data_IF_502235659735
#
_entry.id   IF_502235659735
#
_cell.length_a   1.000
_cell.length_b   1.000
_cell.length_c   1.000
_cell.angle_alpha   90.00
_cell.angle_beta   90.00
_cell.angle_gamma   90.00
#
_symmetry.space_group_name_H-M   'P 1'
#
loop_
_entity.id
_entity.type
_entity.pdbx_description
1 polymer ?
#
# COMPACT_ATOMS: atom_id res chain seq x y z
N UNK A 1 49.25 25.74 18.32
CA UNK A 1 48.86 24.87 18.12
C UNK A 1 48.02 23.99 19.80
N UNK A 2 46.78 23.94 19.62
CA UNK A 2 46.06 23.00 20.59
C UNK A 2 44.22 22.57 19.64
N UNK A 3 44.32 21.62 19.26
CA UNK A 3 43.34 20.93 18.56
C UNK A 3 42.15 21.00 19.31
N UNK A 4 40.98 22.10 19.41
CA UNK A 4 39.80 21.50 20.49
C UNK A 4 39.15 20.07 19.62
N UNK A 5 39.16 19.24 19.96
CA UNK A 5 38.80 17.80 19.49
C UNK A 5 37.10 18.28 20.07
N UNK A 6 35.81 18.46 19.74
CA UNK A 6 35.10 18.03 19.57
C UNK A 6 34.82 16.53 20.14
N UNK A 7 34.71 16.25 21.31
CA UNK A 7 34.00 15.41 22.36
C UNK A 7 32.73 14.74 21.49
N UNK A 8 32.78 13.86 19.92
CA UNK A 8 31.22 13.37 19.71
C UNK A 8 31.05 12.49 20.99
N UNK A 9 29.80 13.11 21.70
CA UNK A 9 28.67 12.24 22.33
C UNK A 9 28.67 11.21 21.63
N UNK A 10 28.78 9.95 22.11
CA UNK A 10 28.51 8.55 21.35
C UNK A 10 26.78 8.69 21.66
N UNK A 11 26.02 8.19 20.55
CA UNK A 11 24.25 8.12 20.29
C UNK A 11 23.90 7.33 21.89
N UNK A 12 24.67 6.19 22.32
CA UNK A 12 24.87 4.92 23.52
C UNK A 12 24.81 6.42 24.36
N UNK A 13 25.17 7.30 24.88
CA UNK A 13 25.47 8.30 25.49
C UNK A 13 24.10 9.10 25.74
N UNK A 14 23.32 9.35 24.31
CA UNK A 14 22.17 10.17 24.37
C UNK A 14 21.27 9.20 24.93
N UNK A 15 20.76 8.65 24.64
CA UNK A 15 19.55 7.41 25.66
C UNK A 15 19.75 6.72 27.08
N UNK A 16 21.43 7.06 27.27
CA UNK A 16 21.16 7.05 28.80
C UNK A 16 20.94 8.14 29.53
N UNK A 17 21.23 9.52 28.81
CA UNK A 17 21.12 10.63 29.66
C UNK A 17 19.26 10.91 29.82
N UNK A 18 18.84 10.36 28.10
CA UNK A 18 17.26 10.05 28.69
C UNK A 18 16.74 9.18 29.63
N UNK A 19 17.01 8.42 30.12
CA UNK A 19 16.93 7.57 30.95
C UNK A 19 17.22 7.96 32.71
N UNK A 20 18.25 8.74 32.48
CA UNK A 20 18.39 9.26 33.94
C UNK A 20 18.09 10.81 33.96
N UNK A 21 17.16 11.23 32.97
CA UNK A 21 16.94 12.82 33.20
C UNK A 21 15.19 12.51 33.40
N UNK A 22 14.49 11.41 33.69
CA UNK A 22 13.01 11.65 34.46
C UNK A 22 12.06 11.50 32.68
N UNK A 23 12.60 11.74 31.91
CA UNK A 23 11.58 11.37 30.68
C UNK A 23 10.72 10.37 30.79
N UNK A 24 9.56 10.06 30.80
CA UNK A 24 8.74 8.72 31.47
C UNK A 24 8.60 8.22 29.42
N UNK A 25 8.95 7.24 29.17
CA UNK A 25 8.82 6.55 28.18
C UNK A 25 7.37 6.05 27.68
N UNK A 26 7.18 7.10 26.65
CA UNK A 26 6.04 6.77 25.87
C UNK A 26 5.55 5.47 26.14
N UNK A 27 4.08 4.81 26.72
CA UNK A 27 3.46 3.52 26.66
C UNK A 27 3.73 2.76 25.48
N UNK A 28 4.45 3.01 24.49
CA UNK A 28 3.77 2.85 23.07
C UNK A 28 5.12 2.25 22.99
N UNK A 29 6.43 3.30 23.56
CA UNK A 29 7.52 2.63 23.34
C UNK A 29 7.84 1.02 24.31
N UNK A 30 7.20 1.68 25.45
CA UNK A 30 7.34 0.40 26.56
C UNK A 30 6.87 -0.87 26.10
N UNK A 31 5.76 -0.59 25.25
CA UNK A 31 5.51 -1.84 25.19
C UNK A 31 5.97 -3.07 23.83
N UNK A 32 6.65 -2.74 23.08
CA UNK A 32 7.71 -2.89 22.66
C UNK A 32 9.83 -3.37 22.86
N UNK A 33 9.78 -2.27 23.35
CA UNK A 33 11.04 -2.31 23.96
C UNK A 33 11.13 -2.53 25.41
N UNK A 34 11.76 -3.83 25.20
CA UNK A 34 11.67 -4.57 26.95
C UNK A 34 13.60 -4.80 27.75
N UNK A 35 13.78 -3.50 27.14
CA UNK A 35 15.18 -3.42 27.68
C UNK A 35 15.57 -2.18 27.84
N UNK A 36 16.22 -1.85 29.22
CA UNK A 36 16.69 -0.44 29.36
C UNK A 36 17.60 0.79 27.91
N UNK A 37 18.23 -0.31 27.39
CA UNK A 37 19.18 0.75 26.56
C UNK A 37 18.98 0.48 25.14
N UNK A 38 19.04 1.54 24.76
CA UNK A 38 18.44 1.33 23.32
C UNK A 38 19.35 1.78 22.38
N UNK A 39 19.52 1.21 21.24
CA UNK A 39 20.24 1.68 20.17
C UNK A 39 20.00 1.46 18.95
N UNK A 40 19.57 2.76 18.42
CA UNK A 40 18.69 2.83 16.86
C UNK A 40 19.57 2.05 15.90
N UNK A 41 20.72 1.82 15.64
CA UNK A 41 20.74 0.82 14.47
C UNK A 41 20.77 -0.29 14.69
N UNK A 42 20.37 -1.05 15.87
CA UNK A 42 19.89 -2.44 16.32
C UNK A 42 18.52 -2.65 16.29
N UNK A 43 18.37 -1.37 17.22
CA UNK A 43 16.53 -1.20 18.11
C UNK A 43 15.65 -1.23 16.65
N UNK A 44 15.97 -1.21 15.75
CA UNK A 44 14.70 -0.46 15.06
C UNK A 44 13.95 -1.83 14.31
N UNK A 45 15.09 -2.63 14.07
CA UNK A 45 14.15 -4.33 13.94
C UNK A 45 13.91 -4.85 14.83
N UNK A 46 13.71 -4.60 16.14
CA UNK A 46 12.99 -5.21 17.23
C UNK A 46 11.29 -4.35 17.07
N UNK A 47 11.26 -3.53 16.53
CA UNK A 47 10.38 -2.13 16.29
C UNK A 47 9.49 -2.67 14.93
N UNK A 48 10.39 -3.05 13.95
CA UNK A 48 10.10 -3.34 12.75
C UNK A 48 8.95 -5.00 12.85
N UNK A 49 9.91 -5.57 13.86
CA UNK A 49 9.30 -7.08 14.14
C UNK A 49 7.90 -6.83 15.16
N UNK A 50 8.29 -6.05 15.73
CA UNK A 50 6.70 -6.02 17.34
C UNK A 50 5.18 -5.41 16.09
N UNK A 51 5.81 -4.64 14.67
CA UNK A 51 5.07 -4.16 13.86
C UNK A 51 4.53 -5.31 13.00
N UNK A 52 4.88 -6.20 12.62
CA UNK A 52 4.70 -7.62 11.66
C UNK A 52 3.88 -8.54 13.09
N UNK A 53 4.40 -8.40 13.85
CA UNK A 53 4.15 -9.82 14.95
C UNK A 53 2.42 -9.37 15.21
N UNK A 54 2.21 -7.92 15.69
CA UNK A 54 1.37 -7.71 15.82
C UNK A 54 -0.04 -6.64 14.81
N UNK A 55 0.36 -5.94 14.13
CA UNK A 55 -0.63 -6.34 12.57
C UNK A 55 -0.39 -6.37 11.66
N UNK A 56 0.52 -7.42 11.32
CA UNK A 56 0.39 -8.37 9.87
C UNK A 56 1.27 -7.72 9.32
N UNK A 57 2.24 -6.47 9.63
CA UNK A 57 2.72 -5.27 8.16
C UNK A 57 4.31 -5.57 8.49
N UNK A 58 4.56 -5.82 7.22
CA UNK A 58 6.55 -6.01 7.09
C UNK A 58 6.80 -4.39 7.07
N UNK A 59 8.08 -4.54 7.24
CA UNK A 59 8.62 -3.29 6.96
C UNK A 59 9.90 -3.62 5.69
N UNK A 60 10.14 -2.99 4.91
CA UNK A 60 11.29 -3.17 3.55
C UNK A 60 12.19 -2.23 4.05
N UNK A 61 13.13 -3.21 4.89
CA UNK A 61 14.72 -2.17 5.12
C UNK A 61 15.31 -1.36 4.11
N UNK A 62 15.46 -2.15 2.59
CA UNK A 62 16.24 -1.56 1.49
C UNK A 62 15.36 -0.28 1.03
N UNK A 63 14.22 -0.11 0.85
CA UNK A 63 13.03 0.79 0.78
C UNK A 63 12.62 2.17 1.35
N UNK A 64 12.85 1.37 2.84
CA UNK A 64 12.92 2.20 3.79
C UNK A 64 11.42 2.98 4.12
N UNK A 65 9.86 1.62 3.93
CA UNK A 65 8.91 1.88 3.97
C UNK A 65 8.34 0.54 4.15
N UNK A 66 7.24 0.77 4.79
CA UNK A 66 5.80 -0.09 5.05
C UNK A 66 5.13 -1.12 4.11
N UNK A 67 5.51 -2.18 4.06
CA UNK A 67 5.35 -3.34 2.88
C UNK A 67 3.34 -3.99 3.41
N UNK A 68 2.61 -2.86 2.74
CA UNK A 68 1.38 -3.23 3.12
C UNK A 68 0.85 -3.96 1.65
N UNK A 69 0.00 -4.54 1.56
CA UNK A 69 -0.87 -5.38 0.66
C UNK A 69 -2.11 -4.15 0.86
N UNK A 70 -2.33 -3.90 -0.83
CA UNK A 70 -3.82 -3.49 -1.54
C UNK A 70 -5.25 -3.86 -0.59
N UNK A 71 -5.05 -5.19 -0.76
CA UNK A 71 -5.87 -6.24 0.45
C UNK A 71 -6.45 -5.38 1.73
N UNK A 72 -4.74 -5.80 2.17
CA UNK A 72 -4.92 -5.62 3.71
C UNK A 72 -5.37 -4.28 4.17
N UNK A 73 -4.83 -3.34 3.51
CA UNK A 73 -5.70 -1.32 3.63
C UNK A 73 -6.85 -1.65 3.83
N UNK A 74 -7.11 -2.54 2.66
CA UNK A 74 -8.81 -2.11 2.57
C UNK A 74 -9.65 -2.61 3.66
N UNK A 75 -9.32 -4.14 4.37
CA UNK A 75 -9.95 -4.52 5.24
C UNK A 75 -9.43 -4.19 6.42
N UNK A 76 -8.20 -3.09 6.42
CA UNK A 76 -7.60 -2.74 7.67
C UNK A 76 -8.69 -1.52 8.37
N UNK A 77 -9.28 -1.32 9.62
CA UNK A 77 -9.68 -0.74 10.71
C UNK A 77 -8.82 0.76 10.32
N UNK A 78 -9.84 2.03 10.23
CA UNK A 78 -9.13 3.35 9.81
C UNK A 78 -8.66 3.19 11.70
N UNK A 79 -9.01 3.04 12.29
CA UNK A 79 -8.35 3.02 13.77
C UNK A 79 -7.49 1.97 14.30
N UNK A 80 -7.00 1.17 13.61
CA UNK A 80 -6.15 0.31 13.40
C UNK A 80 -4.73 1.03 13.08
N UNK A 81 -5.04 1.37 11.75
CA UNK A 81 -3.99 2.13 11.34
C UNK A 81 -3.94 4.03 11.73
N UNK A 82 -4.64 4.38 12.80
CA UNK A 82 -4.34 5.36 14.21
C UNK A 82 -3.63 4.96 15.08
N UNK A 83 -3.69 3.48 15.22
CA UNK A 83 -3.17 2.97 16.36
C UNK A 83 -1.37 2.76 15.85
N UNK A 84 -1.36 1.60 14.99
CA UNK A 84 -0.03 1.98 14.39
C UNK A 84 0.82 3.26 14.23
N UNK A 85 0.12 4.26 13.67
CA UNK A 85 0.71 5.56 13.69
C UNK A 85 1.16 6.25 14.88
N UNK A 86 0.60 5.79 16.16
CA UNK A 86 0.87 6.20 17.18
C UNK A 86 2.57 5.48 17.72
N UNK A 87 2.08 4.17 17.59
CA UNK A 87 3.82 3.90 17.32
C UNK A 87 4.59 4.09 16.65
N UNK A 88 4.67 4.27 15.37
CA UNK A 88 5.51 4.95 14.44
C UNK A 88 5.76 6.47 15.11
N UNK A 89 4.82 6.66 15.78
CA UNK A 89 5.14 8.42 16.07
C UNK A 89 5.82 9.05 17.77
N UNK A 90 5.64 7.10 18.43
CA UNK A 90 6.78 7.90 19.17
C UNK A 90 7.79 7.03 18.88
N UNK A 91 8.04 6.10 18.45
CA UNK A 91 9.09 5.43 17.40
C UNK A 91 9.99 6.38 17.34
N UNK A 92 9.81 7.43 16.50
CA UNK A 92 10.06 8.60 15.95
C UNK A 92 10.89 9.50 16.72
N UNK A 93 9.58 9.74 17.55
CA UNK A 93 10.19 10.23 18.93
C UNK A 93 11.50 10.04 19.87
N UNK A 94 11.49 9.29 19.70
CA UNK A 94 12.65 8.26 20.01
C UNK A 94 14.03 8.58 19.84
N UNK A 95 14.21 8.17 18.80
CA UNK A 95 15.45 8.86 17.79
C UNK A 95 15.68 9.64 16.98
N UNK A 96 15.18 11.03 17.87
CA UNK A 96 14.46 12.53 17.14
C UNK A 96 16.21 13.00 17.07
N UNK A 97 17.53 12.43 17.25
CA UNK A 97 18.86 12.81 17.04
C UNK A 97 18.68 11.82 15.19
N UNK A 98 18.36 10.92 15.15
CA UNK A 98 18.29 10.42 13.93
C UNK A 98 17.71 10.65 12.70
N UNK A 99 17.71 11.26 12.20
CA UNK A 99 16.27 11.64 11.00
C UNK A 99 16.62 10.77 9.80
N UNK A 100 17.45 9.72 9.46
CA UNK A 100 17.49 8.88 8.37
C UNK A 100 17.05 7.97 8.84
N UNK A 101 16.45 7.81 10.58
CA UNK A 101 16.22 6.49 10.76
C UNK A 101 14.48 6.73 11.08
N UNK A 102 13.60 8.13 10.53
CA UNK A 102 12.56 8.05 10.76
C UNK A 102 11.98 7.21 9.92
N UNK A 103 10.69 5.81 10.53
CA UNK A 103 9.95 5.44 9.76
C UNK A 103 9.04 6.48 9.29
N UNK A 104 8.57 6.04 7.81
CA UNK A 104 7.60 6.52 7.29
C UNK A 104 5.55 6.55 7.91
N UNK A 105 5.08 7.49 8.08
CA UNK A 105 3.82 7.08 8.62
C UNK A 105 2.95 6.19 7.45
N UNK A 106 2.23 5.12 8.09
CA UNK A 106 1.70 4.45 7.32
C UNK A 106 0.41 5.24 6.22
N UNK A 107 -0.33 6.44 6.50
CA UNK A 107 -1.30 7.11 5.77
C UNK A 107 -0.66 8.03 4.51
N UNK A 108 0.69 7.59 4.22
CA UNK A 108 1.48 8.37 3.13
C UNK A 108 1.14 7.05 1.92
N UNK A 109 1.05 5.94 2.15
CA UNK A 109 0.78 4.62 1.28
C UNK A 109 -0.33 4.23 1.26
N UNK A 110 -1.09 4.47 2.36
CA UNK A 110 -2.54 4.12 2.10
C UNK A 110 -3.32 5.52 0.78
N UNK A 111 -3.05 6.66 0.88
CA UNK A 111 -3.46 7.65 0.07
C UNK A 111 -3.13 7.16 -1.51
N UNK A 112 -1.21 6.67 -1.67
CA UNK A 112 -1.02 6.29 -2.75
C UNK A 112 -1.69 5.30 -3.55
N UNK A 113 -1.77 4.25 -2.58
CA UNK A 113 -2.89 2.85 -2.90
C UNK A 113 -4.01 3.24 -3.55
N UNK A 114 -4.86 4.02 -2.81
CA UNK A 114 -6.46 4.33 -2.91
C UNK A 114 -6.44 5.59 -4.25
N UNK A 115 -4.80 6.29 -4.60
CA UNK A 115 -4.71 7.12 -6.01
C UNK A 115 -4.34 5.88 -7.09
N UNK A 116 -3.48 5.21 -6.91
CA UNK A 116 -3.45 3.77 -7.72
C UNK A 116 -4.85 3.16 -8.51
N UNK A 117 -5.71 2.62 -7.33
CA UNK A 117 -6.89 1.69 -7.24
C UNK A 117 -8.09 2.47 -7.96
N UNK A 118 -8.26 3.75 -7.70
CA UNK A 118 -9.26 5.08 -8.56
C UNK A 118 -8.81 5.04 -9.83
N UNK A 119 -7.36 4.89 -10.20
CA UNK A 119 -6.95 5.35 -11.66
C UNK A 119 -7.08 3.97 -12.10
N UNK A 120 -6.62 2.69 -11.62
CA UNK A 120 -7.56 1.33 -12.49
C UNK A 120 -8.94 1.24 -12.41
N UNK A 121 -9.64 1.96 -11.38
CA UNK A 121 -11.04 1.59 -11.60
C UNK A 121 -11.57 2.73 -13.15
N UNK A 122 -11.00 3.59 -13.08
CA UNK A 122 -11.42 4.56 -14.38
C UNK A 122 -11.02 4.02 -15.57
N UNK A 123 -10.26 3.27 -15.93
CA UNK A 123 -9.61 2.89 -16.77
C UNK A 123 -10.13 1.72 -16.91
N UNK A 124 -10.25 0.35 -15.96
CA UNK A 124 -11.85 -0.75 -16.35
C UNK A 124 -13.02 -0.51 -16.71
N UNK A 125 -13.71 1.13 -16.32
CA UNK A 125 -15.19 1.39 -16.75
C UNK A 125 -14.55 1.93 -18.04
N UNK A 126 -14.01 2.60 -18.36
CA UNK A 126 -13.18 3.07 -19.84
C UNK A 126 -13.63 2.06 -20.92
N UNK A 127 -12.67 0.97 -20.54
CA UNK A 127 -12.79 -0.59 -21.26
C UNK A 127 -14.01 -1.04 -21.43
N UNK A 128 -14.72 -1.22 -20.13
CA UNK A 128 -16.23 -1.21 -20.43
C UNK A 128 -16.74 -0.50 -20.96
N UNK A 129 -16.87 0.41 -21.33
CA UNK A 129 -17.56 1.08 -22.02
C UNK A 129 -17.58 0.91 -23.58
N UNK A 130 -16.21 0.78 -23.89
CA UNK A 130 -15.90 0.26 -25.27
C UNK A 130 -16.04 -1.14 -25.91
N UNK A 131 -16.42 -2.15 -24.77
CA UNK A 131 -17.03 -3.18 -25.05
C UNK A 131 -18.25 -3.53 -25.37
N UNK A 132 -18.76 -2.73 -24.57
CA UNK A 132 -20.17 -2.27 -24.51
C UNK A 132 -20.65 -2.13 -26.08
N UNK A 133 -19.77 -0.90 -26.44
CA UNK A 133 -20.01 -0.49 -27.67
C UNK A 133 -19.58 -1.27 -28.54
N UNK A 134 -18.60 -1.91 -29.03
CA UNK A 134 -18.27 -2.98 -29.78
C UNK A 134 -19.31 -4.26 -29.82
N UNK A 135 -19.96 -4.14 -28.78
CA UNK A 135 -21.12 -5.24 -28.57
C UNK A 135 -22.33 -4.63 -29.20
N UNK A 136 -22.61 -3.82 -28.78
CA UNK A 136 -23.97 -3.43 -29.89
C UNK A 136 -23.63 -3.31 -31.19
N UNK A 137 -22.62 -2.97 -31.83
CA UNK A 137 -22.12 -3.19 -33.09
C UNK A 137 -22.18 -4.10 -33.62
N UNK A 138 -21.82 -5.47 -32.63
CA UNK A 138 -21.48 -6.80 -33.20
C UNK A 138 -23.08 -7.20 -33.59
N UNK A 139 -23.82 -6.75 -32.75
CA UNK A 139 -25.46 -7.31 -32.58
C UNK A 139 -25.86 -6.84 -33.60
N UNK A 140 -26.27 -5.69 -33.84
CA UNK A 140 -26.49 -4.61 -35.11
C UNK A 140 -26.09 -5.48 -36.53
N UNK A 141 -24.94 -6.22 -36.52
CA UNK A 141 -23.95 -6.16 -37.80
C UNK A 141 -24.63 -7.91 -38.00
N UNK A 142 -24.15 -8.81 -37.05
CA UNK A 142 -25.23 -9.91 -36.82
C UNK A 142 -26.41 -9.58 -37.26
N UNK A 143 -27.28 -9.11 -36.69
CA UNK A 143 -29.31 -9.08 -37.26
C UNK A 143 -29.16 -8.91 -39.00
N UNK A 144 -28.52 -7.69 -39.69
CA UNK A 144 -28.36 -7.73 -40.80
C UNK A 144 -28.22 -8.94 -41.70
N UNK A 145 -26.94 -9.38 -41.41
CA UNK A 145 -26.59 -10.74 -41.93
C UNK A 145 -27.14 -11.68 -41.59
N UNK A 146 -28.23 -11.45 -40.34
CA UNK A 146 -29.71 -12.75 -40.66
C UNK A 146 -30.99 -12.60 -41.45
N UNK A 147 -30.82 -10.89 -41.27
CA UNK A 147 -31.63 -10.99 -42.76
C UNK A 147 -31.43 -10.81 -43.98
N UNK A 148 -30.01 -10.50 -44.01
CA UNK A 148 -29.49 -11.36 -45.54
C UNK A 148 -29.90 -12.17 -46.21
N UNK A 149 -29.01 -12.89 -44.89
CA UNK A 149 -29.27 -14.74 -45.43
C UNK A 149 -30.58 -15.08 -45.59
N UNK A 150 -31.79 -14.84 -44.52
CA UNK A 150 -33.39 -15.05 -45.00
C UNK A 150 -33.74 -14.67 -46.20
N UNK A 151 -33.35 -13.26 -47.22
CA UNK A 151 -33.69 -12.94 -48.46
C UNK A 151 -33.16 -13.69 -49.05
N UNK A 152 -32.03 -13.95 -49.00
CA UNK A 152 -30.88 -15.14 -50.12
C UNK A 152 -31.66 -16.54 -50.18
N UNK A 153 -32.32 -16.99 -48.86
CA UNK A 153 -33.09 -18.02 -48.73
C UNK A 153 -34.37 -17.78 -49.56
N UNK A 154 -34.99 -17.50 -49.12
CA UNK A 154 -36.51 -16.93 -49.78
C UNK A 154 -36.09 -16.41 -51.54
N UNK A 155 -35.10 -16.29 -51.98
CA UNK A 155 -34.96 -15.92 -53.09
C UNK A 155 -34.40 -17.31 -54.08
N UNK A 156 -33.74 -18.49 -53.02
CA UNK A 156 -33.42 -19.56 -53.81
C UNK A 156 -34.47 -20.88 -54.02
N UNK A 157 -35.84 -20.68 -52.93
CA UNK A 157 -36.29 -21.30 -52.60
C UNK A 157 -37.54 -21.10 -54.13
N UNK A 158 -37.89 -19.30 -53.95
CA UNK A 158 -38.76 -19.17 -55.43
C UNK A 158 -38.18 -19.62 -56.73
N UNK A 159 -36.70 -20.45 -56.71
CA UNK A 159 -36.38 -20.82 -57.80
C UNK A 159 -36.38 -22.49 -57.74
N UNK A 160 -36.39 -23.04 -56.95
CA UNK A 160 -36.58 -24.59 -56.82
C UNK A 160 -35.64 -24.81 -55.99
N UNK A 161 -34.35 -24.36 -55.96
CA UNK A 161 -32.99 -24.28 -54.85
C UNK A 161 -33.31 -24.60 -53.14
N UNK A 162 -33.19 -26.09 -53.23
CA UNK A 162 -33.89 -26.33 -51.53
C UNK A 162 -32.69 -26.13 -51.10
N UNK A 163 -32.84 -25.79 -50.24
CA UNK A 163 -31.39 -25.47 -48.95
C UNK A 163 -31.62 -25.72 -48.05
N UNK A 164 -30.87 -27.29 -47.64
CA UNK A 164 -30.89 -27.99 -46.06
C UNK A 164 -29.96 -27.27 -45.04
N UNK A 165 -30.10 -26.97 -44.33
CA UNK A 165 -28.56 -26.53 -42.94
C UNK A 165 -28.54 -27.93 -42.58
#
# INVERSE_FOLDING_TARGET
MSKNKDKKINDSDLLYVMIQQRKKLSKYVQHWLKKTNYDADIDYHQFTSFIKDTFGISFNDELFKWDISKSAIMEMEVETIKEINKYITSYNKLIQSKVELKMPRITQQCIDIYKTMNAEIQILKEENRLLREENKLLKEENQKLRLMLEKVLVILQKHGINVEF
#
